data_IF_284207181910
#
_entry.id   IF_284207181910
#
_cell.length_a   1.000
_cell.length_b   1.000
_cell.length_c   1.000
_cell.angle_alpha   90.00
_cell.angle_beta   90.00
_cell.angle_gamma   90.00
#
_symmetry.space_group_name_H-M   'P 1'
#
loop_
_entity.id
_entity.type
_entity.pdbx_description
1 polymer ?
#
# COMPACT_ATOMS: atom_id res chain seq x y z
N UNK A 1 10.43 -14.71 11.92
CA UNK A 1 11.09 -14.16 10.65
C UNK A 1 10.82 -12.62 11.22
N UNK A 2 11.71 -11.77 11.34
CA UNK A 2 11.75 -10.23 11.37
C UNK A 2 11.44 -9.08 9.96
N UNK A 3 10.49 -8.22 11.14
CA UNK A 3 9.43 -6.99 9.73
C UNK A 3 10.07 -5.85 10.28
N UNK A 4 10.94 -5.14 9.70
CA UNK A 4 10.85 -3.64 9.82
C UNK A 4 9.96 -3.17 9.09
N UNK A 5 9.80 -2.09 10.40
CA UNK A 5 8.67 -1.11 10.17
C UNK A 5 9.49 0.41 10.07
N UNK A 6 9.18 1.01 9.20
CA UNK A 6 9.99 2.38 8.89
C UNK A 6 8.09 3.64 8.88
N UNK A 7 8.24 4.85 9.83
CA UNK A 7 7.59 5.54 9.84
C UNK A 7 7.96 7.03 9.67
N UNK A 8 7.21 7.37 9.03
CA UNK A 8 7.78 9.30 8.58
C UNK A 8 7.05 10.28 9.69
N UNK A 9 8.38 10.94 10.96
CA UNK A 9 7.45 11.77 11.53
C UNK A 9 7.28 13.17 10.65
N UNK A 10 8.24 13.52 9.88
CA UNK A 10 8.25 14.67 8.41
C UNK A 10 8.88 14.23 6.98
N UNK A 11 8.55 15.15 6.42
CA UNK A 11 8.96 15.11 5.01
C UNK A 11 8.42 16.19 4.23
N UNK A 12 9.44 16.65 3.86
CA UNK A 12 9.49 17.91 2.68
C UNK A 12 11.10 17.77 2.14
N UNK A 13 11.16 17.37 0.58
CA UNK A 13 12.31 17.32 -0.50
C UNK A 13 11.34 18.23 -1.39
N UNK A 14 12.51 19.09 -2.60
CA UNK A 14 11.95 19.63 -3.46
C UNK A 14 11.11 18.81 -4.11
N UNK A 15 9.90 19.72 -4.76
CA UNK A 15 8.91 19.49 -5.65
C UNK A 15 9.76 19.07 -7.46
N UNK A 16 8.93 18.12 -7.46
CA UNK A 16 8.71 18.48 -9.12
C UNK A 16 7.20 18.49 -9.72
N UNK A 17 6.79 19.57 -10.07
CA UNK A 17 5.84 19.83 -10.12
C UNK A 17 5.30 19.96 -11.45
N UNK A 18 6.01 19.84 -12.37
CA UNK A 18 5.54 19.76 -13.83
C UNK A 18 6.79 18.48 -14.26
N UNK A 19 6.08 17.54 -14.27
CA UNK A 19 7.37 15.83 -14.96
C UNK A 19 6.44 15.83 -15.84
N UNK A 20 7.57 16.07 -17.23
CA UNK A 20 7.33 15.09 -18.76
C UNK A 20 6.61 13.67 -18.18
N UNK A 21 6.24 13.31 -19.01
CA UNK A 21 5.12 12.12 -19.00
C UNK A 21 6.06 10.96 -18.69
N UNK A 22 6.00 10.49 -17.45
CA UNK A 22 6.71 8.82 -16.91
C UNK A 22 7.45 9.67 -16.22
N UNK A 23 8.25 10.59 -16.01
CA UNK A 23 9.40 11.05 -15.16
C UNK A 23 8.99 11.82 -13.85
N UNK A 24 8.74 11.35 -12.92
CA UNK A 24 8.27 12.29 -11.67
C UNK A 24 9.75 12.13 -10.73
N UNK A 25 9.80 12.89 -9.74
CA UNK A 25 11.08 13.38 -8.82
C UNK A 25 12.50 13.14 -9.19
N UNK A 26 12.32 14.68 -10.04
CA UNK A 26 13.61 14.55 -10.98
C UNK A 26 15.26 14.97 -10.23
N UNK A 27 14.65 16.07 -9.36
CA UNK A 27 15.30 16.73 -8.41
C UNK A 27 16.00 15.82 -7.62
N UNK A 28 15.10 16.53 -6.37
CA UNK A 28 15.62 15.70 -4.70
C UNK A 28 14.65 14.60 -4.62
N UNK A 29 15.00 13.23 -4.14
CA UNK A 29 14.13 12.10 -4.29
C UNK A 29 14.11 11.38 -3.52
N UNK A 30 13.91 10.77 -2.89
CA UNK A 30 14.10 9.31 -1.45
C UNK A 30 13.96 8.14 -2.47
N UNK A 31 14.60 7.23 -2.58
CA UNK A 31 13.94 5.42 -2.91
C UNK A 31 14.59 4.88 -2.11
N UNK A 32 13.38 4.22 -1.68
CA UNK A 32 13.44 2.87 -0.69
C UNK A 32 12.79 1.58 -1.36
N UNK A 33 14.33 0.66 -1.18
CA UNK A 33 13.94 -0.65 -1.57
C UNK A 33 13.79 -1.70 -0.27
N UNK A 34 12.57 -2.62 -0.46
CA UNK A 34 12.79 -4.32 0.42
C UNK A 34 14.08 -4.87 0.18
N UNK A 35 14.99 -4.99 0.78
CA UNK A 35 16.70 -5.33 0.39
C UNK A 35 17.50 -4.58 -0.37
N UNK A 36 18.57 -5.58 -0.42
CA UNK A 36 19.49 -4.36 -1.05
C UNK A 36 18.91 -2.91 -2.39
N UNK A 37 19.68 -2.37 -2.74
CA UNK A 37 18.91 -1.11 -4.16
C UNK A 37 19.43 -1.97 -5.17
N UNK A 38 18.75 -1.84 -5.80
CA UNK A 38 18.71 -2.32 -7.62
C UNK A 38 18.62 -3.79 -7.71
N UNK A 39 18.32 -4.28 -6.33
CA UNK A 39 18.18 -5.74 -6.37
C UNK A 39 16.59 -6.59 -5.26
N UNK A 40 16.16 -5.98 -4.77
CA UNK A 40 14.89 -6.20 -3.48
C UNK A 40 13.76 -5.44 -4.39
N UNK A 41 12.83 -5.72 -4.08
CA UNK A 41 11.62 -5.29 -4.35
C UNK A 41 11.55 -3.61 -4.31
N UNK A 42 11.51 -2.73 -5.11
CA UNK A 42 11.69 -1.34 -5.34
C UNK A 42 10.43 -0.76 -4.53
N UNK A 43 10.09 -0.12 -3.44
CA UNK A 43 8.86 0.08 -2.44
C UNK A 43 8.45 1.36 -3.40
N UNK A 44 8.75 2.30 -3.60
CA UNK A 44 8.59 3.75 -4.30
C UNK A 44 9.64 4.76 -4.29
N UNK A 45 9.78 6.05 -5.09
CA UNK A 45 10.69 7.00 -5.25
C UNK A 45 9.19 8.18 -4.56
N UNK A 46 9.90 9.17 -3.78
CA UNK A 46 9.21 10.14 -2.88
C UNK A 46 10.12 11.42 -3.41
N UNK A 47 8.93 12.88 -3.18
CA UNK A 47 9.52 14.09 -3.29
C UNK A 47 8.40 14.83 -2.78
N UNK A 48 8.79 16.13 -3.15
CA UNK A 48 7.58 17.07 -2.13
C UNK A 48 7.11 17.05 -0.79
N UNK A 49 6.04 17.35 -0.28
CA UNK A 49 5.47 17.47 0.55
C UNK A 49 5.00 16.00 1.26
N UNK A 50 4.60 14.94 0.16
CA UNK A 50 3.66 13.85 0.47
C UNK A 50 4.39 12.97 1.11
N UNK A 51 4.28 12.89 2.33
CA UNK A 51 5.18 11.57 3.40
C UNK A 51 4.74 10.45 2.68
N UNK A 52 5.74 9.19 2.33
CA UNK A 52 6.01 8.03 2.37
C UNK A 52 4.81 7.39 3.26
N UNK A 53 4.53 7.50 4.55
CA UNK A 53 3.54 6.65 5.19
C UNK A 53 4.48 5.65 5.96
N UNK A 54 3.97 4.88 6.61
CA UNK A 54 4.31 3.76 7.29
C UNK A 54 4.83 2.53 5.85
N UNK A 55 6.18 2.13 6.24
CA UNK A 55 6.67 1.45 5.06
C UNK A 55 7.22 0.05 5.98
N UNK A 56 6.97 -0.89 5.53
CA UNK A 56 7.23 -2.42 6.16
C UNK A 56 8.06 -3.51 5.16
N UNK A 57 8.93 -3.89 6.02
CA UNK A 57 9.48 -4.78 5.27
C UNK A 57 9.69 -6.33 5.82
N UNK A 58 10.02 -7.04 4.61
CA UNK A 58 9.87 -8.46 5.10
C UNK A 58 10.95 -9.49 4.81
N UNK A 59 12.04 -8.74 3.68
CA UNK A 59 13.05 -9.40 3.31
C UNK A 59 14.34 -9.43 4.62
N UNK A 60 14.09 -8.79 5.65
CA UNK A 60 15.04 -8.15 6.54
C UNK A 60 16.13 -7.33 6.61
N UNK A 61 15.71 -6.28 5.47
CA UNK A 61 16.94 -5.37 5.43
C UNK A 61 16.20 -4.48 4.27
N UNK A 62 16.37 -3.11 4.82
CA UNK A 62 15.89 -1.93 4.66
C UNK A 62 16.52 -0.97 3.97
N UNK A 63 16.49 -0.59 2.25
CA UNK A 63 17.31 0.35 1.97
C UNK A 63 17.18 1.51 1.53
N UNK A 64 17.55 2.71 2.18
CA UNK A 64 16.81 3.79 1.55
C UNK A 64 18.23 4.68 0.64
N UNK A 65 17.63 5.45 -0.39
CA UNK A 65 18.96 6.28 -0.95
C UNK A 65 18.06 7.56 -1.26
N UNK A 66 18.77 8.78 -0.97
CA UNK A 66 18.33 10.08 -0.54
C UNK A 66 19.63 10.89 -1.77
N UNK A 67 18.87 11.24 -3.33
CA UNK A 67 19.54 11.75 -3.81
C UNK A 67 19.02 13.38 -3.95
N UNK A 68 20.08 14.50 -3.57
CA UNK A 68 19.96 15.42 -3.92
C UNK A 68 20.42 16.23 -5.15
N UNK A 69 20.09 17.56 -5.60
CA UNK A 69 20.57 18.05 -6.77
C UNK A 69 21.78 19.50 -6.23
N UNK A 70 22.22 20.34 -7.21
CA UNK A 70 22.94 21.59 -6.75
C UNK A 70 22.32 22.67 -5.89
N UNK A 71 20.72 22.76 -6.77
CA UNK A 71 19.62 23.72 -5.69
C UNK A 71 18.94 23.16 -5.00
N UNK A 72 17.77 24.49 -4.73
CA UNK A 72 16.70 24.05 -3.71
C UNK A 72 16.67 23.15 -2.92
N UNK A 73 17.52 23.55 -1.74
CA UNK A 73 17.20 22.44 -0.62
C UNK A 73 15.74 22.50 0.47
N UNK A 74 15.46 22.19 0.91
CA UNK A 74 14.45 21.82 2.06
C UNK A 74 14.75 21.21 3.29
N UNK A 75 13.68 21.04 4.55
CA UNK A 75 14.04 20.78 5.80
C UNK A 75 14.09 19.33 5.60
N UNK A 76 13.84 18.44 4.63
CA UNK A 76 14.63 16.87 4.34
C UNK A 76 13.74 15.94 5.13
N UNK A 77 13.78 14.95 5.85
CA UNK A 77 12.94 14.05 6.04
C UNK A 77 13.55 13.06 7.58
N UNK A 78 12.91 13.21 8.61
CA UNK A 78 12.99 12.75 9.85
C UNK A 78 11.98 10.71 9.80
N UNK A 79 12.37 10.22 10.09
CA UNK A 79 12.03 9.02 10.19
C UNK A 79 12.31 7.56 11.35
N UNK A 80 11.61 6.65 11.98
CA UNK A 80 11.75 6.40 13.30
C UNK A 80 11.70 4.73 12.06
N UNK A 81 12.32 3.84 12.95
CA UNK A 81 12.23 2.24 12.16
C UNK A 81 11.85 1.08 13.92
N UNK A 82 11.26 0.23 13.61
CA UNK A 82 11.01 -0.80 14.57
C UNK A 82 11.68 -2.42 13.57
N UNK A 83 11.92 -3.07 14.84
CA UNK A 83 12.19 -3.92 14.80
C UNK A 83 10.86 -5.53 15.00
N UNK A 84 9.77 -5.96 14.35
CA UNK A 84 8.95 -6.66 14.47
C UNK A 84 9.40 -7.95 14.95
N UNK A 85 9.85 -8.72 15.73
CA UNK A 85 10.03 -10.32 16.02
C UNK A 85 8.85 -11.16 16.05
N UNK A 86 8.64 -11.76 14.79
CA UNK A 86 7.26 -12.72 14.61
C UNK A 86 7.75 -13.82 15.74
N UNK A 87 6.88 -13.90 16.66
CA UNK A 87 6.83 -15.52 17.61
C UNK A 87 5.60 -16.13 16.88
N UNK A 88 6.18 -17.57 16.34
CA UNK A 88 5.13 -17.76 15.98
C UNK A 88 4.46 -18.89 16.71
N UNK A 89 3.17 -18.93 17.63
CA UNK A 89 2.18 -19.65 18.42
C UNK A 89 2.48 -21.17 17.71
N UNK A 90 2.34 -22.44 17.89
CA UNK A 90 2.33 -23.66 17.68
C UNK A 90 0.67 -23.43 17.21
N UNK A 91 -0.09 -22.57 17.34
CA UNK A 91 -1.58 -22.34 17.15
C UNK A 91 -1.66 -21.66 16.27
N UNK A 92 -0.26 -21.15 15.44
CA UNK A 92 -0.69 -20.08 14.33
C UNK A 92 -1.42 -20.41 12.98
N UNK A 93 -2.72 -19.61 13.04
CA UNK A 93 -3.61 -19.90 11.90
C UNK A 93 -3.48 -18.64 10.98
N UNK A 94 -3.11 -18.98 10.18
CA UNK A 94 -2.93 -17.92 8.52
C UNK A 94 -3.91 -17.58 8.16
N UNK A 95 -5.15 -16.93 8.97
CA UNK A 95 -6.59 -16.16 8.68
C UNK A 95 -6.71 -14.80 9.52
N UNK A 96 -5.27 -14.22 9.45
CA UNK A 96 -5.33 -12.98 10.45
C UNK A 96 -5.62 -11.95 9.19
N UNK A 97 -6.57 -10.89 9.67
CA UNK A 97 -6.88 -9.97 8.54
C UNK A 97 -5.79 -8.76 8.67
N UNK A 98 -5.88 -8.76 6.89
CA UNK A 98 -4.52 -7.71 6.63
C UNK A 98 -4.35 -6.34 6.44
N UNK A 99 -5.67 -5.81 6.94
CA UNK A 99 -5.57 -4.44 7.30
C UNK A 99 -7.07 -3.66 6.21
N UNK A 100 -7.83 -4.28 5.91
CA UNK A 100 -8.78 -3.38 5.35
C UNK A 100 -9.83 -2.58 5.98
N UNK A 101 -9.86 -3.48 6.66
CA UNK A 101 -11.38 -3.38 7.97
C UNK A 101 -10.25 -2.05 9.22
N UNK A 102 -9.35 -2.67 9.23
CA UNK A 102 -8.34 -1.89 10.60
C UNK A 102 -7.59 -0.57 9.97
N UNK A 103 -8.15 -0.44 8.63
CA UNK A 103 -6.99 0.78 8.06
C UNK A 103 -5.51 0.41 7.95
N UNK A 104 -5.12 -0.18 8.60
CA UNK A 104 -3.83 -0.83 8.23
C UNK A 104 -3.04 -1.09 6.74
N UNK A 105 -4.01 -1.33 5.86
CA UNK A 105 -4.00 -0.99 4.50
C UNK A 105 -4.15 0.06 4.50
N UNK A 106 -3.44 1.35 3.66
CA UNK A 106 -3.11 3.04 3.12
C UNK A 106 -4.34 2.88 2.34
N UNK A 107 -5.33 4.06 2.04
CA UNK A 107 -6.26 4.03 0.97
C UNK A 107 -5.63 4.39 -0.39
N UNK A 108 -4.23 4.77 -0.46
CA UNK A 108 -3.54 4.94 -1.30
C UNK A 108 -3.11 3.37 -2.27
N UNK A 109 -3.12 2.51 -1.67
CA UNK A 109 -3.05 1.18 -2.06
C UNK A 109 -4.23 0.63 -2.62
N UNK A 110 -5.38 0.92 -2.48
CA UNK A 110 -6.55 0.40 -2.91
C UNK A 110 -7.26 1.03 -4.38
N UNK A 111 -7.10 0.81 -5.53
CA UNK A 111 -6.97 1.47 -6.63
C UNK A 111 -8.38 0.09 -7.23
N UNK A 112 -8.72 0.88 -8.42
CA UNK A 112 -9.96 -0.18 -9.44
C UNK A 112 -9.89 -0.06 -10.76
N UNK A 113 -10.58 -0.48 -11.44
CA UNK A 113 -10.82 -0.30 -12.65
C UNK A 113 -11.24 1.54 -13.11
N UNK A 114 -12.66 1.52 -12.19
CA UNK A 114 -13.33 2.85 -12.65
C UNK A 114 -14.03 2.82 -11.24
N UNK A 115 -14.74 4.04 -10.89
CA UNK A 115 -15.91 4.23 -10.34
C UNK A 115 -17.45 5.11 -10.19
N UNK A 116 -18.08 4.37 -9.66
CA UNK A 116 -19.74 4.90 -9.96
C UNK A 116 -19.42 6.60 -9.64
N UNK A 117 -19.00 7.13 -8.85
CA UNK A 117 -18.40 8.43 -7.86
C UNK A 117 -18.05 8.30 -6.87
N UNK A 118 -18.24 9.06 -5.96
CA UNK A 118 -17.50 9.81 -4.67
C UNK A 118 -18.34 8.70 -3.63
N UNK A 119 -19.08 8.54 -3.64
CA UNK A 119 -20.41 8.01 -2.79
C UNK A 119 -20.11 6.58 -3.16
N UNK A 120 -19.24 5.74 -4.15
CA UNK A 120 -18.79 4.55 -4.15
C UNK A 120 -17.77 4.26 -4.50
N UNK A 121 -16.47 5.31 -4.21
CA UNK A 121 -14.63 5.06 -4.27
C UNK A 121 -14.37 3.93 -3.59
N UNK A 122 -13.08 3.80 -4.01
CA UNK A 122 -12.26 2.34 -3.38
C UNK A 122 -12.34 2.67 -1.88
N UNK A 123 -12.21 4.12 -1.36
CA UNK A 123 -11.75 3.79 -0.33
C UNK A 123 -13.24 3.27 0.66
N UNK A 124 -14.53 3.21 -0.07
CA UNK A 124 -15.61 2.25 0.63
C UNK A 124 -15.53 0.97 0.38
N UNK A 125 -14.64 0.42 -0.01
CA UNK A 125 -14.58 -1.33 -0.11
C UNK A 125 -13.69 -1.77 1.01
N UNK A 126 -13.61 -1.35 2.06
CA UNK A 126 -13.05 -1.54 3.21
C UNK A 126 -14.51 -2.35 4.32
N UNK A 127 -13.78 -3.74 4.73
CA UNK A 127 -14.75 -4.27 5.27
C UNK A 127 -15.63 -3.56 6.46
N UNK A 128 -16.73 -3.62 6.85
CA UNK A 128 -17.38 -2.57 7.68
C UNK A 128 -17.40 -1.26 7.48
N UNK A 129 -17.64 -0.72 5.77
CA UNK A 129 -17.49 0.73 5.99
C UNK A 129 -18.80 0.79 6.40
N UNK A 130 -19.29 2.38 6.92
CA UNK A 130 -20.41 2.36 7.47
C UNK A 130 -21.76 2.56 6.21
N UNK A 131 -20.94 3.19 5.71
CA UNK A 131 -22.26 3.87 4.06
C UNK A 131 -21.69 3.66 3.06
N UNK A 132 -22.26 2.73 1.83
CA UNK A 132 -22.58 2.54 0.52
C UNK A 132 -21.21 0.91 1.15
N UNK A 133 -20.45 0.86 -0.82
CA UNK A 133 -19.45 0.10 -1.07
C UNK A 133 -18.89 1.23 -2.41
N UNK A 134 -17.51 0.03 -2.37
CA UNK A 134 -16.91 0.61 -4.13
C UNK A 134 -17.80 -0.02 -5.23
N UNK A 135 -18.36 0.58 -6.21
CA UNK A 135 -18.95 0.22 -7.37
C UNK A 135 -18.46 0.65 -8.33
N UNK A 136 -17.90 0.12 -9.55
CA UNK A 136 -17.58 0.53 -10.47
C UNK A 136 -18.78 1.22 -11.26
N UNK A 137 -18.01 2.35 -12.73
CA UNK A 137 -18.93 2.93 -13.27
C UNK A 137 -19.54 2.25 -14.28
N UNK A 138 -19.00 0.96 -15.06
CA UNK A 138 -20.42 0.06 -15.52
C UNK A 138 -20.12 -1.32 -15.23
N UNK A 139 -21.29 -1.91 -14.90
CA UNK A 139 -21.75 -3.20 -14.58
C UNK A 139 -21.21 -4.30 -16.08
N UNK A 140 -19.78 -4.32 -15.75
CA UNK A 140 -19.16 -5.61 -16.87
C UNK A 140 -18.19 -6.28 -16.19
N UNK A 141 -18.22 -7.69 -16.82
CA UNK A 141 -17.20 -8.02 -16.57
C UNK A 141 -15.42 -8.53 -16.42
N UNK A 142 -15.29 -6.71 -16.91
CA UNK A 142 -13.90 -6.10 -16.98
C UNK A 142 -13.42 -4.98 -16.00
N UNK A 143 -14.60 -4.74 -15.42
CA UNK A 143 -14.07 -3.87 -13.85
C UNK A 143 -13.39 -5.09 -12.47
N UNK A 144 -12.64 -4.34 -12.31
CA UNK A 144 -11.64 -4.94 -10.32
C UNK A 144 -11.34 -3.92 -9.62
N UNK A 145 -11.12 -4.25 -8.63
CA UNK A 145 -10.43 -3.69 -7.89
C UNK A 145 -9.52 -4.05 -6.75
N UNK A 146 -8.49 -3.62 -6.89
CA UNK A 146 -7.27 -4.25 -6.70
C UNK A 146 -6.79 -3.73 -5.26
N UNK A 147 -6.23 -4.42 -4.00
CA UNK A 147 -5.21 -3.55 -3.45
C UNK A 147 -3.58 -3.91 -4.10
N UNK A 148 -3.00 -2.53 -3.98
CA UNK A 148 -1.68 -3.18 -4.29
C UNK A 148 -0.45 -3.35 -3.27
N UNK A 149 0.50 -3.72 -3.12
CA UNK A 149 1.66 -4.03 -2.32
C UNK A 149 1.55 -4.97 -1.15
N UNK A 150 0.63 -5.60 -1.41
CA UNK A 150 0.35 -7.18 -0.79
C UNK A 150 1.74 -7.94 -1.12
N UNK A 151 3.03 -7.89 -0.31
CA UNK A 151 4.33 -8.88 -0.79
C UNK A 151 4.07 -9.98 -0.63
N UNK A 152 5.00 -11.00 -1.33
CA UNK A 152 5.33 -12.87 -1.53
C UNK A 152 5.25 -13.33 -0.30
N UNK A 153 5.45 -12.18 0.93
CA UNK A 153 5.66 -12.59 2.44
C UNK A 153 4.13 -13.12 2.91
N UNK A 154 3.28 -12.30 2.71
CA UNK A 154 1.51 -11.41 3.78
C UNK A 154 1.15 -12.73 2.48
N UNK A 155 1.03 -13.20 1.52
CA UNK A 155 0.34 -14.20 0.97
C UNK A 155 1.05 -15.74 1.37
N UNK A 156 1.85 -15.79 2.02
CA UNK A 156 2.30 -17.07 2.29
C UNK A 156 1.52 -17.94 3.10
N UNK A 157 0.48 -18.01 3.11
CA UNK A 157 -0.68 -18.81 3.85
C UNK A 157 -1.70 -19.11 2.39
N UNK A 158 -1.31 -20.13 2.30
CA UNK A 158 -2.65 -20.99 1.19
C UNK A 158 -3.84 -19.94 1.10
N UNK A 159 -4.26 -19.34 -0.08
CA UNK A 159 -5.76 -18.62 0.07
C UNK A 159 -6.51 -20.26 -0.17
N UNK A 160 -6.88 -20.42 1.15
CA UNK A 160 -7.75 -21.37 1.42
C UNK A 160 -9.40 -21.29 0.43
N UNK A 161 -8.98 -21.19 -0.98
CA UNK A 161 -10.36 -21.00 -2.09
C UNK A 161 -11.59 -21.62 -1.41
N UNK A 162 -11.62 -22.06 -0.22
CA UNK A 162 -13.39 -22.56 -0.24
C UNK A 162 -13.71 -21.40 1.10
N UNK A 163 -12.83 -21.07 1.37
CA UNK A 163 -13.09 -19.49 2.83
C UNK A 163 -13.16 -18.28 2.27
N UNK A 164 -12.64 -18.11 1.00
CA UNK A 164 -12.85 -16.64 0.20
C UNK A 164 -14.34 -16.57 -0.67
N UNK A 165 -14.27 -17.66 -1.15
CA UNK A 165 -16.31 -17.94 -1.45
C UNK A 165 -17.00 -17.79 -1.31
N UNK A 166 -16.95 -18.07 0.74
CA UNK A 166 -18.15 -17.61 1.42
C UNK A 166 -17.82 -16.06 1.93
N UNK A 167 -16.82 -15.64 1.65
CA UNK A 167 -16.36 -13.81 1.71
C UNK A 167 -17.16 -13.29 0.58
N UNK A 168 -17.03 -13.64 -0.34
CA UNK A 168 -17.65 -12.89 -1.15
C UNK A 168 -18.62 -12.94 -1.88
N UNK A 169 -19.41 -14.12 -1.93
CA UNK A 169 -20.72 -14.32 -1.65
C UNK A 169 -21.82 -13.94 -0.73
N UNK A 170 -20.84 -13.28 0.36
CA UNK A 170 -21.90 -11.96 1.29
C UNK A 170 -21.86 -10.54 0.94
N UNK A 171 -20.87 -10.40 -0.07
CA UNK A 171 -20.89 -8.72 -0.28
C UNK A 171 -21.76 -8.43 -1.96
N UNK A 172 -21.40 -9.84 -2.86
CA UNK A 172 -22.69 -9.60 -4.02
C UNK A 172 -24.01 -9.50 -2.86
N UNK A 173 -24.12 -7.81 -2.89
CA UNK A 173 -26.03 -7.53 -2.78
C UNK A 173 -26.40 -8.03 -4.13
N UNK A 174 -27.39 -8.84 -4.28
CA UNK A 174 -28.19 -9.52 -5.82
C UNK A 174 -28.16 -7.99 -6.22
N UNK A 175 -27.82 -7.67 -7.49
CA UNK A 175 -28.16 -6.60 -8.04
C UNK A 175 -28.65 -7.53 -9.26
N UNK A 176 -30.26 -7.99 -8.85
CA UNK A 176 -30.89 -8.72 -9.92
C UNK A 176 -32.30 -8.76 -9.27
N UNK A 177 -33.05 -7.52 -9.75
CA UNK A 177 -34.16 -7.27 -10.59
C UNK A 177 -33.86 -5.70 -11.15
#
# INVERSE_FOLDING_TARGET
>A
MSEIILEFESFDLEPDSNPPGGMFCRYDRLEIWDGFPDVGPHIGRYCGQKTPGRIRSSSGILSMFFYTDSAIAKEGFSANYSVLQGSVSEDFKCMEALGMESGEIHSDQITASSQYGTNWSTERSRLNYPENGWTPGEDSYREWIQVGGMRSGTISCEVDFDHLERLLKKKAVPLLK
#
